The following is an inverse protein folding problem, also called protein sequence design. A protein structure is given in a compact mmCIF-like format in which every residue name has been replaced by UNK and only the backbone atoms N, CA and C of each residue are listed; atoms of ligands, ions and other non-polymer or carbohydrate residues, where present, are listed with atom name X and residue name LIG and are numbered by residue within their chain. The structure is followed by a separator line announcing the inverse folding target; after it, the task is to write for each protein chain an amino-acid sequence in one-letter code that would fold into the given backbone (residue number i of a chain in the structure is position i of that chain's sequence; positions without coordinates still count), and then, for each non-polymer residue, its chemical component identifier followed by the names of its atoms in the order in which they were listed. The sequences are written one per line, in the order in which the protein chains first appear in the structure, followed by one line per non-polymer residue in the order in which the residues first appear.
data_IF_386165011716
#
_entry.id   IF_386165011716
#
_cell.length_a   1.000
_cell.length_b   1.000
_cell.length_c   1.000
_cell.angle_alpha   90.00
_cell.angle_beta   90.00
_cell.angle_gamma   90.00
#
_symmetry.space_group_name_H-M   'P 1'
#
loop_
_entity.id
_entity.type
_entity.pdbx_description
1 polymer ?
#
# COMPACT_ATOMS: atom_id res chain seq x y z
N UNK A 1 6.57 16.76 -3.96
CA UNK A 1 5.96 15.61 -2.48
C UNK A 1 4.99 14.89 -3.06
N UNK A 2 4.99 13.41 -2.63
CA UNK A 2 4.19 12.47 -3.25
C UNK A 2 3.31 12.02 -2.62
N UNK A 3 2.16 12.54 -3.99
CA UNK A 3 1.08 12.32 -3.63
C UNK A 3 0.47 11.60 -3.40
N UNK A 4 -0.61 11.05 -2.36
CA UNK A 4 -1.54 10.14 -1.74
C UNK A 4 -2.21 9.82 -2.93
N UNK A 5 -2.25 8.37 -2.78
CA UNK A 5 -3.50 7.64 -3.84
C UNK A 5 -4.60 8.14 -2.90
N UNK A 6 -5.40 8.76 -3.48
CA UNK A 6 -7.04 9.20 -3.28
C UNK A 6 -7.78 8.15 -2.40
N UNK A 7 -7.33 6.88 -2.62
CA UNK A 7 -8.11 5.94 -1.72
C UNK A 7 -7.36 5.57 -0.36
N UNK A 8 -6.01 6.12 -0.31
CA UNK A 8 -5.30 5.84 0.93
C UNK A 8 -5.86 6.15 2.09
N UNK A 9 -6.73 7.16 2.63
CA UNK A 9 -7.58 7.14 3.98
C UNK A 9 -9.05 6.71 4.05
N UNK A 10 -9.16 6.11 2.99
CA UNK A 10 -10.71 5.37 2.80
C UNK A 10 -10.10 4.07 3.30
N UNK A 11 -9.23 3.96 2.72
CA UNK A 11 -8.40 2.33 3.10
C UNK A 11 -8.35 2.42 4.53
N UNK A 12 -7.12 3.10 5.07
CA UNK A 12 -6.90 3.50 6.80
C UNK A 12 -8.34 3.69 7.30
N UNK A 13 -9.43 4.74 7.06
CA UNK A 13 -10.47 4.13 7.78
C UNK A 13 -11.40 2.73 7.44
N UNK A 14 -11.29 2.80 6.64
CA UNK A 14 -11.91 0.97 6.72
C UNK A 14 -10.95 0.31 7.64
N UNK A 15 -9.89 0.03 7.38
CA UNK A 15 -9.18 -0.68 8.63
C UNK A 15 -9.55 -1.01 10.13
N UNK A 16 -9.57 0.67 10.26
CA UNK A 16 -9.94 1.23 11.73
C UNK A 16 -11.50 0.81 12.09
N UNK A 17 -12.29 1.12 11.50
CA UNK A 17 -14.07 0.39 11.29
C UNK A 17 -13.68 -1.12 11.80
N UNK A 18 -13.08 -1.33 11.27
CA UNK A 18 -13.06 -2.96 10.83
C UNK A 18 -12.35 -3.62 12.63
N UNK A 19 -11.86 -3.03 13.10
CA UNK A 19 -11.14 -2.79 14.38
C UNK A 19 -9.83 -3.23 14.68
N UNK A 20 -9.10 -2.59 13.37
CA UNK A 20 -7.40 -3.04 12.68
C UNK A 20 -7.25 -1.86 13.42
N UNK A 21 -5.96 -1.71 14.23
CA UNK A 21 -4.99 -0.43 14.89
C UNK A 21 -3.95 -0.09 13.79
N UNK A 22 -4.04 0.53 13.38
CA UNK A 22 -2.93 1.01 12.27
C UNK A 22 -1.30 1.59 13.39
N UNK A 23 -0.42 0.49 12.88
CA UNK A 23 0.95 1.07 13.56
C UNK A 23 1.47 1.71 12.86
N UNK A 24 1.62 1.58 11.54
CA UNK A 24 2.13 3.06 11.00
C UNK A 24 1.88 2.94 9.64
N UNK A 25 2.08 4.14 9.21
CA UNK A 25 1.72 5.15 7.86
C UNK A 25 2.27 6.47 7.36
N UNK A 26 3.58 6.09 6.83
CA UNK A 26 3.57 4.92 5.54
C UNK A 26 4.66 3.57 6.58
N UNK A 27 4.50 3.05 6.65
CA UNK A 27 5.58 1.79 6.84
C UNK A 27 6.72 1.84 6.41
N UNK A 28 7.75 1.85 6.98
CA UNK A 28 9.02 1.70 6.06
C UNK A 28 9.65 0.31 5.56
N UNK A 29 9.47 -0.05 4.38
CA UNK A 29 10.13 -0.88 4.19
C UNK A 29 11.38 -0.82 3.43
N UNK A 30 12.65 -2.02 4.67
CA UNK A 30 13.67 -2.14 3.85
C UNK A 30 13.98 -3.80 3.41
N UNK A 31 14.13 -3.56 2.41
CA UNK A 31 14.52 -5.38 1.69
C UNK A 31 16.39 -5.08 1.38
N UNK A 32 17.19 -5.47 2.82
CA UNK A 32 18.35 -5.67 2.36
C UNK A 32 19.14 -4.01 2.12
N UNK A 33 20.08 -4.12 1.33
CA UNK A 33 21.27 -2.86 1.59
C UNK A 33 20.48 -1.36 0.26
N UNK A 34 19.43 -2.01 -0.12
CA UNK A 34 18.37 -1.06 -0.79
C UNK A 34 17.41 -0.85 -0.21
N UNK A 35 17.34 0.41 -0.20
CA UNK A 35 16.17 1.48 -0.07
C UNK A 35 15.31 1.36 -1.26
N UNK A 36 13.76 0.61 -1.71
CA UNK A 36 13.18 0.40 -2.99
C UNK A 36 12.49 2.16 -3.02
N UNK A 37 13.68 2.82 -3.80
CA UNK A 37 13.28 3.89 -3.66
C UNK A 37 13.18 3.59 -5.63
N UNK A 38 11.92 4.51 -5.76
CA UNK A 38 12.00 4.63 -7.44
C UNK A 38 10.79 3.51 -8.12
N UNK A 39 11.85 2.27 -8.51
CA UNK A 39 11.31 1.46 -9.42
C UNK A 39 9.93 0.69 -9.03
N UNK A 40 9.55 0.60 -7.93
CA UNK A 40 8.83 -0.97 -7.43
C UNK A 40 7.66 0.27 -6.74
N UNK A 41 7.40 1.43 -6.82
CA UNK A 41 6.49 2.73 -6.24
C UNK A 41 6.29 1.89 -4.60
N UNK A 42 7.02 1.98 -3.83
CA UNK A 42 6.69 1.85 -2.32
C UNK A 42 5.88 2.80 -1.97
N UNK A 43 4.50 3.15 -2.88
CA UNK A 43 3.71 4.01 -2.48
C UNK A 43 2.79 4.06 -1.03
N UNK A 44 3.92 4.67 0.21
CA UNK A 44 3.00 4.68 1.17
C UNK A 44 2.07 3.35 1.61
N UNK A 45 3.06 2.33 1.92
CA UNK A 45 2.16 0.97 2.62
C UNK A 45 1.58 1.62 3.96
N UNK A 46 0.44 0.84 4.48
CA UNK A 46 0.47 0.80 5.81
C UNK A 46 0.46 0.07 6.46
N UNK A 47 0.96 -0.51 7.75
CA UNK A 47 0.62 -1.38 8.80
C UNK A 47 -0.13 -1.23 9.69
N UNK A 48 -1.02 -2.46 9.88
CA UNK A 48 -1.94 -2.72 10.84
C UNK A 48 -2.22 -3.81 11.61
N UNK A 49 -2.62 -3.31 12.85
CA UNK A 49 -2.66 -4.85 13.47
C UNK A 49 -4.19 -5.54 14.43
N UNK A 50 -3.92 -6.43 14.42
CA UNK A 50 -5.88 -6.99 14.85
C UNK A 50 -5.88 -8.49 15.50
N UNK A 51 -5.72 -8.40 17.22
CA UNK A 51 -4.81 -8.99 17.50
C UNK A 51 -3.74 -9.79 17.81
N UNK A 52 -3.57 -10.88 17.03
CA UNK A 52 -2.09 -11.75 16.64
C UNK A 52 -1.69 -11.37 14.83
N UNK A 53 -2.88 -11.23 14.37
CA UNK A 53 -2.70 -10.82 12.65
C UNK A 53 -2.26 -9.26 12.60
N UNK A 54 -1.12 -9.69 11.77
CA UNK A 54 -0.33 -8.10 11.12
C UNK A 54 -0.52 -8.34 9.84
N UNK A 55 -0.63 -7.11 8.83
CA UNK A 55 -0.86 -6.99 7.99
C UNK A 55 0.02 -5.46 7.71
N UNK A 56 0.06 -5.80 5.97
CA UNK A 56 1.11 -4.62 5.55
C UNK A 56 0.06 -4.56 4.12
N UNK A 57 -0.64 -3.53 3.89
CA UNK A 57 -1.25 -2.98 2.75
C UNK A 57 -0.73 -2.00 1.92
N UNK A 58 -0.55 -2.21 0.53
CA UNK A 58 -0.68 -1.56 -0.34
C UNK A 58 -1.64 -0.94 -0.95
N UNK A 59 -2.14 0.92 -1.04
CA UNK A 59 -3.14 1.34 -1.52
C UNK A 59 -2.62 1.36 -3.39
N UNK A 60 -3.69 1.34 -3.96
CA UNK A 60 -3.49 1.73 -5.55
C UNK A 60 -4.80 1.89 -6.21
N UNK A 61 -4.80 3.16 -6.38
CA UNK A 61 -6.05 3.90 -7.58
C UNK A 61 -6.76 3.22 -8.59
N UNK A 62 -5.92 2.64 -9.58
CA UNK A 62 -5.75 2.37 -10.46
C UNK A 62 -6.10 3.12 -11.89
N UNK A 63 -6.02 4.89 -11.52
CA UNK A 63 -7.07 5.77 -12.43
C UNK A 63 -6.10 6.25 -13.34
N UNK A 64 -6.46 5.85 -14.72
CA UNK A 64 -6.27 6.19 -16.10
C UNK A 64 -6.72 4.95 -17.25
N UNK A 65 -6.49 5.58 -18.21
CA UNK A 65 -7.28 4.85 -19.64
C UNK A 65 -7.01 3.98 -19.77
N UNK A 66 -6.38 2.74 -18.97
CA UNK A 66 -6.15 1.63 -19.02
C UNK A 66 -5.86 0.62 -17.64
N UNK A 67 -6.79 0.93 -16.81
CA UNK A 67 -6.95 0.29 -15.44
C UNK A 67 -6.68 -1.24 -15.47
N UNK A 68 -7.11 -1.92 -16.69
CA UNK A 68 -6.80 -3.28 -17.04
C UNK A 68 -5.49 -3.09 -17.08
N UNK A 69 -4.81 -2.83 -17.98
CA UNK A 69 -3.26 -3.30 -18.43
C UNK A 69 -2.69 -2.91 -17.53
N UNK A 70 -2.55 -1.96 -16.41
CA UNK A 70 -1.81 -1.32 -15.39
C UNK A 70 -1.88 -2.82 -14.22
N UNK A 71 -3.58 -2.87 -14.06
CA UNK A 71 -3.89 -4.24 -13.16
C UNK A 71 -2.79 -5.31 -13.63
N UNK A 72 -2.61 -5.77 -14.85
CA UNK A 72 -2.22 -6.99 -15.48
C UNK A 72 -0.75 -6.86 -15.00
N UNK A 73 0.39 -5.33 -15.13
CA UNK A 73 1.27 -5.04 -14.55
C UNK A 73 1.55 -5.56 -13.34
N UNK A 74 0.48 -5.27 -12.22
CA UNK A 74 1.23 -5.32 -10.91
C UNK A 74 1.02 -6.02 -10.58
N UNK A 75 0.21 -7.60 -10.54
CA UNK A 75 -0.09 -8.62 -10.56
C UNK A 75 1.48 -9.44 -11.24
N UNK A 76 1.70 -9.31 -12.25
CA UNK A 76 3.23 -9.96 -13.02
C UNK A 76 4.30 -9.54 -12.00
N UNK A 77 4.21 -8.32 -11.53
CA UNK A 77 5.77 -8.10 -10.40
C UNK A 77 5.60 -8.78 -9.34
N UNK A 78 4.20 -9.44 -9.12
CA UNK A 78 4.06 -9.62 -7.41
C UNK A 78 4.43 -11.00 -7.69
N UNK A 79 4.41 -11.86 -8.87
CA UNK A 79 4.48 -13.09 -8.70
C UNK A 79 5.93 -13.62 -9.39
#
# INVERSE_FOLDING_TARGET
MARRDIYHNTVKRALQKDGWTITHDPFPLQIGHKRLSADLGAERLISAEKGIQKIVVEVKSFVGKSALNLLHQTFLQNS
#
